data_IF_535408718253
#
_entry.id   IF_535408718253
#
_cell.length_a   1.000
_cell.length_b   1.000
_cell.length_c   1.000
_cell.angle_alpha   90.00
_cell.angle_beta   90.00
_cell.angle_gamma   90.00
#
_symmetry.space_group_name_H-M   'P 1'
#
loop_
_entity.id
_entity.type
_entity.pdbx_description
1 polymer ?
#
# COMPACT_ATOMS: atom_id res chain seq x y z
N UNK A 1 -17.31 -3.70 -7.40
CA UNK A 1 -16.66 -3.47 -8.78
C UNK A 1 -16.98 -4.72 -9.13
N UNK A 2 -17.31 -4.46 -10.91
CA UNK A 2 -16.72 -5.68 -11.82
C UNK A 2 -16.61 -5.39 -13.12
N UNK A 3 -16.27 -5.79 -14.22
CA UNK A 3 -16.01 -5.90 -15.57
C UNK A 3 -16.63 -5.01 -16.23
N UNK A 4 -18.31 -4.83 -15.50
CA UNK A 4 -19.29 -3.95 -16.63
C UNK A 4 -19.03 -2.11 -15.81
N UNK A 5 -18.65 -2.05 -14.76
CA UNK A 5 -19.00 -0.97 -13.70
C UNK A 5 -18.06 -0.38 -12.75
N UNK A 6 -17.36 0.30 -12.47
CA UNK A 6 -16.92 0.86 -11.42
C UNK A 6 -17.55 2.08 -11.11
N UNK A 7 -16.94 1.89 -9.37
CA UNK A 7 -17.88 3.16 -8.59
C UNK A 7 -16.31 3.97 -7.71
N UNK A 8 -16.09 4.64 -7.99
CA UNK A 8 -14.99 5.53 -7.47
C UNK A 8 -15.53 7.04 -6.66
N UNK A 9 -14.82 6.67 -5.15
CA UNK A 9 -15.06 7.76 -4.12
C UNK A 9 -13.52 8.61 -3.59
N UNK A 10 -13.66 9.56 -4.13
CA UNK A 10 -12.27 10.54 -3.75
C UNK A 10 -12.84 11.51 -2.15
N UNK A 11 -11.15 11.01 -1.59
CA UNK A 11 -11.33 11.36 -0.07
C UNK A 11 -10.31 12.65 -0.31
N UNK A 12 -10.23 13.64 0.30
CA UNK A 12 -9.23 14.61 0.02
C UNK A 12 -9.04 15.75 1.61
N UNK A 13 -8.00 15.45 1.89
CA UNK A 13 -7.65 16.25 3.18
C UNK A 13 -7.39 17.57 2.91
N UNK A 14 -8.07 18.56 3.49
CA UNK A 14 -7.14 20.20 3.28
C UNK A 14 -7.67 20.44 4.35
N UNK A 15 -6.12 21.38 4.74
CA UNK A 15 -5.51 22.13 5.36
C UNK A 15 -5.84 23.81 4.87
N UNK A 16 -6.49 24.74 5.46
CA UNK A 16 -5.80 25.78 5.07
C UNK A 16 -4.64 26.72 5.72
N UNK A 17 -3.63 26.29 5.53
CA UNK A 17 -2.48 27.37 6.05
C UNK A 17 -2.11 28.55 6.22
N UNK A 18 -2.93 29.69 5.73
CA UNK A 18 -3.43 30.78 5.70
C UNK A 18 -3.77 31.70 6.98
N UNK A 19 -3.37 32.89 7.20
CA UNK A 19 -3.94 33.69 8.12
C UNK A 19 -5.38 34.15 8.01
N UNK A 20 -6.47 33.73 6.80
CA UNK A 20 -7.39 34.22 6.26
C UNK A 20 -8.84 32.89 6.36
N UNK A 21 -9.76 33.26 6.29
CA UNK A 21 -10.44 32.09 6.31
C UNK A 21 -10.86 32.22 4.35
N UNK A 22 -11.13 30.79 4.03
CA UNK A 22 -10.66 30.43 2.88
C UNK A 22 -12.00 29.90 2.13
N UNK A 23 -12.57 30.46 0.97
CA UNK A 23 -13.47 29.96 0.40
C UNK A 23 -13.42 28.83 -0.54
N UNK A 24 -13.48 27.83 -1.07
CA UNK A 24 -12.97 26.71 -2.44
C UNK A 24 -13.81 26.52 -3.13
N UNK A 25 -13.27 25.85 -4.01
CA UNK A 25 -14.13 24.50 -4.57
C UNK A 25 -13.24 23.38 -4.81
N UNK A 26 -13.05 22.28 -4.70
CA UNK A 26 -12.78 21.17 -4.24
C UNK A 26 -13.42 20.36 -6.23
N UNK A 27 -12.54 20.65 -6.86
CA UNK A 27 -12.91 19.60 -8.30
C UNK A 27 -11.80 18.81 -8.59
N UNK A 28 -12.67 17.26 -8.52
CA UNK A 28 -12.15 16.22 -8.97
C UNK A 28 -12.74 15.64 -10.46
N UNK A 29 -11.26 15.36 -11.45
CA UNK A 29 -11.25 15.70 -13.24
C UNK A 29 -11.18 13.70 -12.83
N UNK A 30 -11.34 13.29 -13.51
CA UNK A 30 -10.88 11.37 -14.11
C UNK A 30 -10.90 11.73 -15.45
N UNK A 31 -9.44 11.32 -15.72
CA UNK A 31 -9.24 11.77 -17.27
C UNK A 31 -8.78 10.28 -17.41
N UNK A 32 -9.03 9.81 -18.92
CA UNK A 32 -8.17 8.91 -19.84
C UNK A 32 -6.55 8.77 -19.68
N UNK A 33 -6.11 7.84 -20.49
CA UNK A 33 -4.67 7.68 -20.90
C UNK A 33 -4.01 8.51 -21.55
N UNK A 34 -5.12 9.27 -22.20
CA UNK A 34 -5.23 10.41 -23.65
C UNK A 34 -5.22 11.92 -22.90
N UNK A 35 -5.54 11.50 -21.81
CA UNK A 35 -6.00 12.87 -20.92
C UNK A 35 -7.26 13.52 -21.29
N UNK A 36 -8.18 12.50 -21.59
CA UNK A 36 -9.58 13.19 -21.93
C UNK A 36 -10.32 12.88 -20.72
N UNK A 37 -11.04 14.14 -20.47
CA UNK A 37 -12.31 13.82 -19.24
C UNK A 37 -13.00 12.81 -19.64
N UNK A 38 -12.96 11.70 -18.33
CA UNK A 38 -14.56 10.70 -18.29
C UNK A 38 -15.16 10.88 -17.55
N UNK A 39 -14.98 12.01 -16.19
CA UNK A 39 -15.80 12.27 -15.45
C UNK A 39 -15.51 13.37 -14.63
N UNK A 40 -16.27 14.23 -13.98
CA UNK A 40 -16.00 15.62 -13.18
C UNK A 40 -17.32 15.81 -11.95
N UNK A 41 -16.51 16.07 -11.40
CA UNK A 41 -17.08 16.02 -9.46
C UNK A 41 -16.37 17.82 -9.28
N UNK A 42 -17.45 18.17 -7.96
CA UNK A 42 -16.86 19.45 -7.39
C UNK A 42 -17.86 19.98 -6.23
N UNK A 43 -17.24 20.28 -5.08
CA UNK A 43 -17.47 20.43 -4.01
C UNK A 43 -17.40 22.37 -3.33
N UNK A 44 -17.78 23.00 -3.16
CA UNK A 44 -18.05 24.07 -2.11
C UNK A 44 -17.33 23.56 -0.90
N UNK A 45 -16.47 24.56 -0.50
CA UNK A 45 -15.73 24.45 0.54
C UNK A 45 -15.77 25.52 1.57
N UNK A 46 -15.75 25.82 2.61
CA UNK A 46 -14.71 27.30 3.71
C UNK A 46 -14.25 26.15 4.76
N UNK A 47 -13.11 27.35 4.65
CA UNK A 47 -12.10 26.64 5.77
C UNK A 47 -11.61 27.96 6.77
N UNK A 48 -11.75 27.69 7.87
CA UNK A 48 -11.30 28.87 8.94
C UNK A 48 -9.52 29.03 8.88
N UNK A 49 -9.06 29.83 9.23
CA UNK A 49 -7.68 29.89 9.04
C UNK A 49 -7.14 28.80 10.24
N UNK A 50 -5.92 28.16 9.62
CA UNK A 50 -5.73 26.91 10.46
C UNK A 50 -6.49 25.31 10.48
N UNK A 51 -7.72 25.74 9.42
CA UNK A 51 -8.45 24.45 9.67
C UNK A 51 -8.19 23.23 9.02
N UNK A 52 -7.99 22.08 9.15
CA UNK A 52 -8.45 20.91 8.62
C UNK A 52 -9.39 19.98 8.24
N UNK A 53 -10.09 19.86 6.75
CA UNK A 53 -11.42 18.85 6.76
C UNK A 53 -10.68 18.15 5.42
N UNK A 54 -12.20 16.99 5.64
CA UNK A 54 -12.22 15.94 4.97
C UNK A 54 -12.90 16.33 4.14
N UNK A 55 -12.80 16.32 3.04
CA UNK A 55 -14.23 16.27 1.98
C UNK A 55 -14.25 14.98 0.91
N UNK A 56 -15.21 14.26 1.25
CA UNK A 56 -15.57 13.02 0.49
C UNK A 56 -16.60 13.29 -0.62
N UNK A 57 -15.43 12.87 -1.71
CA UNK A 57 -16.75 13.02 -3.22
C UNK A 57 -17.95 12.23 -3.31
N UNK A 58 -19.05 12.52 -4.30
CA UNK A 58 -20.17 11.75 -4.16
C UNK A 58 -19.65 10.68 -5.29
N UNK A 59 -20.04 9.66 -5.10
CA UNK A 59 -19.47 8.06 -5.86
C UNK A 59 -19.74 8.07 -7.55
N UNK A 60 -18.86 8.39 -7.85
CA UNK A 60 -18.72 8.48 -9.72
C UNK A 60 -18.88 7.16 -10.25
N UNK A 61 -19.74 6.58 -10.99
CA UNK A 61 -19.89 6.16 -11.76
C UNK A 61 -19.03 6.11 -13.04
N UNK A 62 -18.45 4.56 -13.13
CA UNK A 62 -17.70 4.50 -14.61
C UNK A 62 -18.18 2.86 -15.60
N UNK A 63 -19.20 3.83 -16.36
CA UNK A 63 -19.62 2.47 -16.70
C UNK A 63 -18.50 1.51 -18.04
N UNK A 64 -18.64 0.46 -18.08
CA UNK A 64 -17.40 -0.17 -18.87
C UNK A 64 -15.79 0.20 -18.95
N UNK A 65 -15.38 0.21 -17.48
CA UNK A 65 -14.12 0.73 -17.00
C UNK A 65 -13.07 -0.49 -17.64
N UNK A 66 -12.44 0.32 -18.48
CA UNK A 66 -10.90 -0.29 -18.81
C UNK A 66 -10.02 -0.43 -17.53
N UNK A 67 -10.01 -2.31 -17.23
CA UNK A 67 -9.50 -2.26 -15.69
C UNK A 67 -7.61 -2.54 -15.77
N UNK A 68 -7.42 -1.97 -14.97
CA UNK A 68 -5.57 -2.69 -15.11
C UNK A 68 -5.64 -4.12 -14.13
N UNK A 69 -4.51 -4.26 -15.33
CA UNK A 69 -4.52 -6.24 -15.32
C UNK A 69 -2.87 -6.18 -15.47
N UNK A 70 -2.37 -6.96 -15.07
CA UNK A 70 -0.95 -7.56 -15.28
C UNK A 70 -0.39 -7.38 -16.68
N UNK A 71 -1.07 -7.85 -17.93
CA UNK A 71 -1.27 -7.81 -19.05
C UNK A 71 -1.63 -6.20 -19.91
N UNK A 72 -2.48 -6.13 -18.70
CA UNK A 72 -2.88 -4.58 -19.78
C UNK A 72 -2.95 -3.36 -18.37
N UNK A 73 -1.94 -2.74 -17.93
CA UNK A 73 -1.84 -1.95 -17.19
C UNK A 73 -2.52 -0.96 -17.01
N UNK A 74 -3.32 -0.81 -17.54
CA UNK A 74 -4.40 0.20 -17.55
C UNK A 74 -4.72 1.38 -16.34
N UNK A 75 -4.47 2.39 -16.48
CA UNK A 75 -4.69 3.80 -15.97
C UNK A 75 -5.16 5.04 -16.23
N UNK A 76 -6.16 5.34 -15.35
CA UNK A 76 -6.56 6.63 -15.32
C UNK A 76 -5.82 8.05 -14.65
N UNK A 77 -5.95 8.87 -14.43
CA UNK A 77 -5.36 10.14 -13.48
C UNK A 77 -6.36 10.54 -12.89
N UNK A 78 -6.16 11.18 -11.57
CA UNK A 78 -7.46 11.87 -11.12
C UNK A 78 -6.08 13.60 -10.60
N UNK A 79 -7.17 14.41 -11.21
CA UNK A 79 -6.82 15.80 -11.03
C UNK A 79 -7.72 15.97 -9.70
N UNK A 80 -7.21 16.31 -8.19
CA UNK A 80 -7.92 17.33 -7.66
C UNK A 80 -7.33 18.74 -7.23
N UNK A 81 -8.32 19.53 -7.92
CA UNK A 81 -7.95 20.84 -7.69
C UNK A 81 -8.85 21.96 -6.50
N UNK A 82 -7.80 22.73 -6.28
CA UNK A 82 -8.23 23.32 -5.23
C UNK A 82 -8.26 25.28 -5.83
N UNK A 83 -9.32 25.40 -5.98
CA UNK A 83 -10.07 26.70 -6.73
C UNK A 83 -10.89 27.39 -5.88
N UNK A 84 -9.93 28.90 -5.95
CA UNK A 84 -10.79 30.42 -5.11
C UNK A 84 -11.87 29.82 -5.66
N UNK A 85 -12.88 30.26 -5.03
CA UNK A 85 -14.15 30.20 -5.39
C UNK A 85 -14.73 31.31 -5.75
N UNK A 86 -14.24 32.58 -5.65
CA UNK A 86 -14.67 33.94 -6.07
C UNK A 86 -13.44 34.42 -7.43
N UNK A 87 -12.17 34.10 -7.80
CA UNK A 87 -11.84 34.18 -9.06
C UNK A 87 -11.78 33.17 -9.07
N UNK A 88 -11.86 31.95 -9.11
CA UNK A 88 -11.83 30.60 -10.28
C UNK A 88 -10.19 30.41 -10.12
N UNK A 89 -9.38 30.55 -9.35
CA UNK A 89 -7.91 30.69 -9.41
C UNK A 89 -7.71 29.76 -9.03
N UNK A 90 -6.70 28.58 -9.80
CA UNK A 90 -6.18 27.55 -9.20
C UNK A 90 -5.16 27.88 -7.95
N UNK A 91 -5.55 27.01 -7.24
CA UNK A 91 -4.70 27.48 -5.56
C UNK A 91 -3.79 26.50 -5.53
N UNK A 92 -4.13 25.26 -5.82
CA UNK A 92 -3.31 23.67 -5.33
C UNK A 92 -3.97 22.57 -6.55
N UNK A 93 -2.78 21.47 -6.98
CA UNK A 93 -3.62 20.21 -7.67
C UNK A 93 -2.55 19.31 -7.47
N UNK A 94 -3.45 18.23 -6.71
CA UNK A 94 -2.79 17.19 -7.13
C UNK A 94 -3.12 16.23 -7.77
N UNK A 95 -2.08 15.20 -8.37
CA UNK A 95 -2.34 14.29 -9.56
C UNK A 95 -2.13 13.11 -9.20
N UNK A 96 -3.25 11.65 -8.83
CA UNK A 96 -2.98 10.76 -8.59
C UNK A 96 -3.56 9.56 -9.76
N UNK A 97 -2.77 8.34 -9.77
CA UNK A 97 -2.91 7.32 -10.75
C UNK A 97 -4.38 6.44 -9.81
N UNK A 98 -4.66 6.02 -11.08
CA UNK A 98 -6.45 5.35 -10.97
C UNK A 98 -6.34 4.12 -11.89
N UNK A 99 -5.98 2.55 -10.98
CA UNK A 99 -5.89 1.58 -11.59
C UNK A 99 -6.95 0.84 -10.86
N UNK A 100 -8.37 0.70 -11.65
CA UNK A 100 -9.42 0.22 -11.57
C UNK A 100 -9.14 -1.37 -11.95
N UNK A 101 -9.37 -2.32 -10.43
CA UNK A 101 -9.24 -3.79 -10.45
C UNK A 101 -10.29 -4.11 -9.36
N UNK A 102 -10.38 -5.83 -9.38
CA UNK A 102 -11.09 -6.17 -8.07
C UNK A 102 -9.69 -7.28 -8.20
N UNK A 103 -10.19 -7.87 -6.67
CA UNK A 103 -9.23 -9.41 -6.90
C UNK A 103 -9.38 -9.82 -5.53
N UNK A 104 -8.85 -11.03 -5.55
CA UNK A 104 -9.47 -11.63 -4.11
C UNK A 104 -7.87 -13.14 -3.84
N UNK A 105 -7.72 -13.32 -3.02
CA UNK A 105 -6.69 -14.73 -2.63
C UNK A 105 -7.75 -15.93 -1.58
N UNK A 106 -7.59 -17.10 -2.65
CA UNK A 106 -8.54 -17.89 -2.48
C UNK A 106 -7.51 -18.95 -2.12
N UNK A 107 -7.99 -19.63 -0.68
CA UNK A 107 -7.00 -20.63 -0.34
C UNK A 107 -7.18 -21.91 -0.63
N UNK A 108 -7.81 -22.34 -1.71
CA UNK A 108 -7.87 -23.35 -2.75
C UNK A 108 -7.08 -23.29 -3.97
N UNK A 109 -7.49 -22.00 -4.59
CA UNK A 109 -7.94 -21.79 -6.04
C UNK A 109 -6.62 -20.58 -6.30
N UNK A 110 -5.97 -20.01 -5.33
CA UNK A 110 -4.91 -18.85 -5.42
C UNK A 110 -5.19 -17.40 -5.61
N UNK A 111 -4.85 -16.89 -6.53
CA UNK A 111 -4.80 -15.54 -6.45
C UNK A 111 -5.47 -15.25 -8.15
N UNK A 112 -6.58 -14.23 -8.17
CA UNK A 112 -7.38 -13.99 -9.00
C UNK A 112 -7.61 -12.12 -9.16
N UNK A 113 -7.45 -12.06 -10.33
CA UNK A 113 -7.74 -10.05 -10.57
C UNK A 113 -8.40 -10.38 -11.78
N UNK A 114 -9.05 -9.82 -11.79
CA UNK A 114 -10.54 -9.47 -12.56
C UNK A 114 -11.35 -10.66 -13.11
N UNK A 115 -11.26 -11.74 -11.78
CA UNK A 115 -11.87 -12.94 -12.23
C UNK A 115 -10.96 -13.67 -12.99
N UNK A 116 -9.84 -13.29 -13.39
CA UNK A 116 -9.13 -14.20 -14.18
C UNK A 116 -7.91 -14.90 -12.90
N UNK A 117 -8.10 -16.03 -12.67
CA UNK A 117 -6.72 -16.95 -11.96
C UNK A 117 -5.24 -16.29 -12.86
N UNK A 118 -4.90 -15.99 -11.35
CA UNK A 118 -3.68 -15.30 -11.93
C UNK A 118 -2.20 -16.04 -10.63
N UNK A 119 -1.50 -16.91 -11.61
CA UNK A 119 0.18 -17.19 -10.90
C UNK A 119 0.96 -15.75 -10.37
N UNK A 120 0.96 -15.86 -9.03
CA UNK A 120 2.50 -14.39 -9.31
C UNK A 120 3.75 -15.09 -9.03
N UNK A 121 4.83 -14.47 -9.52
CA UNK A 121 6.13 -15.56 -9.90
C UNK A 121 6.91 -13.80 -9.59
N UNK A 122 7.56 -13.78 -8.75
CA UNK A 122 8.42 -12.77 -9.04
C UNK A 122 9.46 -12.89 -7.53
N UNK A 123 10.13 -11.85 -7.35
CA UNK A 123 11.70 -11.46 -6.40
C UNK A 123 10.63 -10.71 -5.22
N UNK A 124 11.83 -10.85 -4.22
CA UNK A 124 11.84 -10.00 -3.44
C UNK A 124 13.18 -8.52 -3.18
N UNK A 125 13.19 -7.54 -3.54
CA UNK A 125 13.46 -6.47 -3.37
C UNK A 125 13.95 -5.33 -2.37
N UNK A 126 15.43 -5.47 -1.75
CA UNK A 126 16.21 -4.50 -1.58
C UNK A 126 16.41 -3.25 -1.89
N UNK A 127 16.39 -2.36 -1.36
CA UNK A 127 16.61 -1.19 -1.82
C UNK A 127 18.38 -0.75 -1.39
N UNK A 128 18.94 -1.35 -2.10
CA UNK A 128 20.65 -1.29 -1.28
C UNK A 128 21.73 -1.89 -2.80
N UNK A 129 22.02 -1.16 -2.97
CA UNK A 129 23.39 -1.00 -4.12
C UNK A 129 24.66 -1.00 -3.88
N UNK A 130 26.05 -2.21 -4.44
CA UNK A 130 27.20 -2.44 -4.22
C UNK A 130 27.80 -0.72 -4.50
N UNK A 131 28.62 -0.54 -3.77
CA UNK A 131 29.56 0.83 -3.35
C UNK A 131 28.33 1.95 -3.14
N UNK A 132 27.01 1.87 -3.04
CA UNK A 132 26.04 3.45 -3.07
C UNK A 132 24.94 2.96 -1.70
N UNK A 133 25.12 2.11 -1.27
CA UNK A 133 23.83 1.63 -0.06
C UNK A 133 22.59 2.38 -0.82
N UNK A 134 21.72 2.69 0.27
CA UNK A 134 20.33 3.30 -0.26
C UNK A 134 20.16 4.25 -0.88
N UNK A 135 21.43 5.16 -1.08
CA UNK A 135 20.87 6.78 -2.05
C UNK A 135 21.06 6.55 -3.44
N UNK A 136 20.19 6.23 -4.34
CA UNK A 136 20.15 5.58 -5.50
C UNK A 136 19.43 6.67 -6.49
N UNK A 137 19.56 6.86 -7.65
CA UNK A 137 19.14 7.43 -8.63
C UNK A 137 17.96 6.55 -8.81
N UNK A 138 16.60 7.43 -9.69
CA UNK A 138 15.53 6.41 -10.22
C UNK A 138 15.99 5.90 -11.48
N UNK A 139 17.06 6.17 -11.97
CA UNK A 139 16.86 4.98 -13.21
C UNK A 139 17.78 3.29 -12.75
N UNK A 140 18.10 3.78 -11.62
CA UNK A 140 18.66 2.37 -10.49
C UNK A 140 17.46 1.39 -10.12
N UNK A 141 16.81 2.17 -9.91
CA UNK A 141 15.07 1.27 -9.24
C UNK A 141 14.63 1.40 -10.42
N UNK A 142 14.29 2.23 -11.54
CA UNK A 142 13.68 1.92 -13.01
C UNK A 142 14.36 0.57 -13.11
N UNK A 143 15.73 0.64 -13.45
CA UNK A 143 16.25 -0.70 -14.40
C UNK A 143 15.60 -2.06 -13.26
N UNK A 144 15.96 -2.07 -12.23
CA UNK A 144 15.84 -3.37 -11.28
C UNK A 144 14.14 -3.38 -11.51
N UNK A 145 12.76 -2.97 -11.84
CA UNK A 145 11.77 -3.44 -12.00
C UNK A 145 11.74 -3.54 -13.29
N UNK A 146 12.14 -3.51 -14.55
CA UNK A 146 12.47 -3.31 -15.97
C UNK A 146 13.04 -4.96 -15.95
N UNK A 147 14.23 -5.05 -15.35
CA UNK A 147 14.65 -6.69 -15.19
C UNK A 147 13.77 -7.40 -14.41
N UNK A 148 13.04 -7.08 -13.64
CA UNK A 148 12.33 -8.30 -13.40
C UNK A 148 10.67 -8.26 -14.38
N UNK A 149 10.85 -7.33 -15.09
CA UNK A 149 9.63 -7.79 -16.37
C UNK A 149 10.37 -8.47 -16.91
N UNK A 150 11.30 -8.28 -17.85
CA UNK A 150 12.26 -8.86 -18.93
C UNK A 150 12.43 -10.33 -18.44
N UNK A 151 12.44 -10.66 -17.02
CA UNK A 151 12.64 -12.31 -16.66
C UNK A 151 10.86 -12.87 -16.45
N UNK A 152 9.91 -12.08 -17.07
CA UNK A 152 8.68 -12.74 -16.79
C UNK A 152 7.71 -12.54 -15.59
N UNK A 153 8.84 -12.04 -14.58
CA UNK A 153 8.22 -12.00 -13.43
C UNK A 153 6.18 -10.57 -13.19
N UNK A 154 5.71 -10.65 -12.56
CA UNK A 154 4.49 -10.05 -12.44
C UNK A 154 3.88 -9.85 -11.16
N UNK A 155 5.42 -10.32 -10.02
CA UNK A 155 5.22 -10.17 -9.16
C UNK A 155 6.54 -9.51 -7.87
N UNK A 156 6.46 -7.82 -7.16
CA UNK A 156 7.52 -7.75 -6.36
C UNK A 156 6.90 -7.76 -4.93
N UNK A 157 8.26 -8.11 -4.07
CA UNK A 157 8.32 -8.12 -2.54
C UNK A 157 9.22 -7.06 -2.53
N UNK A 158 8.17 -5.73 -2.10
CA UNK A 158 8.99 -4.61 -1.84
C UNK A 158 9.59 -5.27 -0.27
N UNK A 159 10.41 -5.36 0.24
CA UNK A 159 10.88 -5.65 1.31
C UNK A 159 12.45 -4.84 1.86
N UNK A 160 12.05 -4.55 3.11
CA UNK A 160 11.42 -4.94 4.27
C UNK A 160 11.39 -3.60 4.75
N UNK A 161 10.19 -2.62 4.18
CA UNK A 161 10.47 -1.40 4.45
C UNK A 161 9.93 -0.32 2.87
N UNK A 162 9.19 0.18 3.31
CA UNK A 162 8.75 1.52 1.72
C UNK A 162 9.94 1.40 1.35
N UNK A 163 9.64 1.52 -0.04
CA UNK A 163 10.72 1.87 -1.12
C UNK A 163 10.77 3.15 -1.92
N UNK A 164 11.41 3.53 -2.30
CA UNK A 164 11.38 4.77 -3.56
C UNK A 164 10.40 5.03 -4.25
N UNK A 165 9.40 5.72 -4.62
CA UNK A 165 8.47 6.05 -5.22
C UNK A 165 8.04 5.54 -6.44
N UNK A 166 9.42 5.83 -6.89
CA UNK A 166 9.62 5.81 -8.49
C UNK A 166 9.17 3.86 -8.38
N UNK A 167 9.94 3.21 -7.80
CA UNK A 167 9.24 1.72 -7.89
C UNK A 167 7.94 1.32 -7.76
N UNK A 168 7.08 1.95 -7.10
CA UNK A 168 5.73 1.88 -7.29
C UNK A 168 5.17 2.04 -8.75
N UNK A 169 5.37 3.91 -8.89
CA UNK A 169 5.20 3.62 -10.56
C UNK A 169 5.54 3.18 -11.86
N UNK A 170 6.57 2.13 -11.42
CA UNK A 170 6.87 1.26 -12.70
C UNK A 170 6.32 0.22 -12.25
N UNK A 171 6.12 -0.32 -11.13
CA UNK A 171 4.80 -1.42 -10.89
C UNK A 171 3.86 -1.15 -11.15
N UNK A 172 3.21 -0.11 -11.28
CA UNK A 172 1.89 0.90 -11.86
C UNK A 172 1.62 0.46 -12.99
N UNK A 173 2.91 1.42 -13.78
CA UNK A 173 2.89 1.13 -15.62
C UNK A 173 3.23 -0.32 -16.02
N UNK A 174 3.87 -1.03 -15.40
CA UNK A 174 4.69 -2.40 -15.88
C UNK A 174 3.45 -3.56 -15.86
N UNK A 175 2.14 -3.19 -14.98
CA UNK A 175 1.57 -4.61 -14.29
C UNK A 175 2.10 -5.54 -13.73
N UNK A 176 2.98 -5.30 -12.09
CA UNK A 176 3.84 -5.61 -11.41
C UNK A 176 2.80 -5.74 -10.21
N UNK A 177 2.50 -6.62 -9.51
CA UNK A 177 1.69 -6.70 -8.25
C UNK A 177 2.37 -6.59 -7.33
N UNK A 178 1.85 -6.15 -6.07
CA UNK A 178 3.36 -5.57 -5.39
C UNK A 178 2.89 -6.09 -3.51
N UNK A 179 3.64 -6.49 -2.99
CA UNK A 179 3.51 -6.43 -1.38
C UNK A 179 4.35 -5.42 -0.99
N UNK A 180 3.65 -4.66 -0.24
CA UNK A 180 4.94 -3.54 0.58
C UNK A 180 4.78 -3.99 1.98
N UNK A 181 5.91 -3.39 2.71
CA UNK A 181 6.57 -4.17 4.14
C UNK A 181 6.90 -2.55 4.92
N UNK A 182 6.52 -2.65 6.24
CA UNK A 182 7.32 -2.13 7.19
C UNK A 182 8.43 -2.71 7.64
N UNK A 183 9.61 -1.94 8.55
CA UNK A 183 10.53 -2.94 8.69
C UNK A 183 10.91 -3.15 10.41
N UNK A 184 9.51 -4.00 10.34
CA UNK A 184 9.42 -4.63 11.82
C UNK A 184 10.30 -5.99 11.31
N UNK A 185 11.52 -6.58 11.31
CA UNK A 185 12.01 -7.93 11.18
C UNK A 185 13.10 -8.08 11.87
N UNK A 186 13.41 -9.49 11.89
CA UNK A 186 13.68 -10.51 12.72
C UNK A 186 13.63 -10.63 14.35
N UNK A 187 13.34 -9.50 15.14
CA UNK A 187 12.75 -9.26 16.47
C UNK A 187 12.01 -8.22 16.39
N UNK A 188 11.24 -8.10 17.81
CA UNK A 188 10.64 -7.44 18.43
C UNK A 188 11.36 -6.62 19.42
N UNK A 189 11.25 -5.20 19.97
CA UNK A 189 11.79 -4.71 21.14
C UNK A 189 10.67 -4.30 22.16
N UNK A 190 10.95 -5.18 22.93
CA UNK A 190 8.94 -5.38 24.11
C UNK A 190 9.45 -3.72 25.00
N UNK A 191 9.36 -2.98 24.29
CA UNK A 191 8.72 -1.63 24.44
C UNK A 191 7.46 -0.99 24.28
N UNK A 192 7.04 0.52 24.70
CA UNK A 192 6.20 0.97 24.36
C UNK A 192 5.88 1.62 22.87
N UNK A 193 7.05 2.47 22.84
CA UNK A 193 7.77 3.02 22.01
C UNK A 193 8.18 2.65 20.88
N UNK A 194 8.17 1.29 21.15
CA UNK A 194 8.24 0.36 19.46
C UNK A 194 7.20 0.29 18.98
N UNK A 195 5.94 0.18 19.91
CA UNK A 195 4.82 -0.38 19.42
C UNK A 195 4.38 0.79 18.73
N UNK A 196 3.87 2.17 19.69
CA UNK A 196 3.70 3.33 18.85
C UNK A 196 4.75 3.67 17.61
N UNK A 197 5.24 3.41 17.56
CA UNK A 197 6.42 3.34 16.27
C UNK A 197 6.22 2.90 15.28
N UNK A 198 5.95 1.52 15.48
CA UNK A 198 5.40 0.82 14.34
C UNK A 198 4.10 0.50 14.08
N UNK A 199 3.13 1.07 15.02
CA UNK A 199 1.90 1.37 14.30
C UNK A 199 2.02 2.87 13.88
N UNK A 200 2.51 3.72 13.73
CA UNK A 200 2.65 4.99 12.52
C UNK A 200 3.09 4.43 11.71
N UNK A 201 4.42 3.53 11.45
CA UNK A 201 4.97 3.60 10.26
C UNK A 201 4.21 2.30 9.15
N UNK A 202 3.18 2.05 10.01
CA UNK A 202 2.03 1.09 9.08
C UNK A 202 0.89 2.20 8.69
N UNK A 203 0.72 3.12 9.18
CA UNK A 203 -0.15 3.99 8.76
C UNK A 203 0.41 5.15 7.99
N UNK A 204 1.45 5.69 7.65
CA UNK A 204 2.14 5.98 7.13
C UNK A 204 2.55 5.16 5.53
N UNK A 205 2.82 4.29 5.57
CA UNK A 205 2.97 2.80 4.48
C UNK A 205 1.95 3.17 3.59
N UNK A 206 0.72 2.70 4.12
CA UNK A 206 -0.20 2.64 3.66
C UNK A 206 -0.97 3.92 3.09
N UNK A 207 -0.48 5.13 3.86
CA UNK A 207 -1.42 6.44 3.36
C UNK A 207 -0.66 7.07 2.34
N UNK A 208 0.60 6.68 2.34
CA UNK A 208 1.49 6.94 0.76
C UNK A 208 0.94 5.80 -0.22
N UNK A 209 0.81 4.72 0.20
CA UNK A 209 0.82 3.78 -1.54
C UNK A 209 -0.53 3.51 -1.61
N UNK A 210 -1.63 4.08 -1.17
CA UNK A 210 -2.79 4.01 -1.17
C UNK A 210 -3.34 4.16 -2.55
N UNK A 211 -3.04 4.93 -3.28
CA UNK A 211 -3.32 5.49 -4.59
C UNK A 211 -2.60 4.07 -5.86
N UNK A 212 -1.77 3.21 -5.31
CA UNK A 212 -1.11 2.17 -6.20
C UNK A 212 -2.25 1.41 -6.43
N UNK A 213 -2.49 1.18 -7.87
CA UNK A 213 -3.52 0.20 -8.29
C UNK A 213 -2.42 -1.25 -8.05
N UNK A 214 -0.76 -1.62 -8.29
CA UNK A 214 -0.18 -2.61 -8.13
C UNK A 214 -0.16 -3.09 -6.80
N UNK A 215 -0.70 -2.29 -5.43
CA UNK A 215 -0.45 -2.91 -4.38
C UNK A 215 -1.64 -3.32 -4.21
N UNK A 216 -1.40 -4.50 -3.28
CA UNK A 216 -2.38 -5.72 -3.19
C UNK A 216 -2.56 -6.67 -2.03
N UNK A 217 -1.23 -6.47 -1.38
CA UNK A 217 -1.01 -6.51 0.06
C UNK A 217 0.26 -5.78 1.09
N UNK A 218 -0.08 -5.96 1.97
CA UNK A 218 0.43 -5.12 3.19
C UNK A 218 1.01 -5.62 4.18
N UNK A 219 2.49 -6.03 3.91
CA UNK A 219 3.27 -6.32 4.91
C UNK A 219 3.38 -5.69 5.98
N UNK A 220 3.89 -6.26 7.51
CA UNK A 220 3.61 -5.53 8.61
C UNK A 220 5.14 -6.59 9.73
N UNK A 221 5.56 -7.52 9.14
CA UNK A 221 6.19 -8.44 10.10
C UNK A 221 6.71 -9.35 9.09
N UNK A 222 8.47 -9.85 9.59
CA UNK A 222 9.32 -10.17 8.85
C UNK A 222 9.95 -11.40 9.83
N UNK A 223 9.97 -12.77 9.71
CA UNK A 223 10.70 -13.87 10.69
C UNK A 223 11.12 -13.03 11.87
N UNK A 224 10.45 -12.42 12.49
CA UNK A 224 10.09 -11.79 13.63
C UNK A 224 10.87 -13.03 15.17
N UNK A 225 11.30 -13.99 14.87
CA UNK A 225 11.83 -14.83 15.82
C UNK A 225 12.74 -15.24 15.21
N UNK A 226 13.34 -14.70 14.32
CA UNK A 226 15.00 -15.67 13.97
C UNK A 226 15.86 -14.71 14.75
N UNK A 227 16.02 -13.70 15.40
CA UNK A 227 16.79 -12.77 16.64
C UNK A 227 15.78 -13.05 17.61
N UNK A 228 15.26 -13.95 18.13
CA UNK A 228 14.20 -13.55 19.27
C UNK A 228 15.72 -13.81 20.58
N UNK A 229 14.95 -13.26 21.57
CA UNK A 229 16.16 -12.64 23.32
C UNK A 229 16.19 -14.24 23.96
N UNK A 230 14.90 -14.56 24.18
CA UNK A 230 15.29 -15.81 24.64
C UNK A 230 14.41 -16.87 24.38
N UNK A 231 15.40 -18.50 24.84
CA UNK A 231 14.63 -19.40 24.44
C UNK A 231 13.74 -20.65 25.04
N UNK A 232 13.34 -20.18 26.06
CA UNK A 232 12.87 -20.50 27.23
C UNK A 232 12.04 -20.01 28.47
N UNK A 233 11.10 -20.40 29.05
CA UNK A 233 11.02 -19.99 30.49
C UNK A 233 9.91 -18.72 30.29
N UNK A 234 9.90 -18.04 31.46
CA UNK A 234 8.48 -16.46 31.50
C UNK A 234 9.00 -15.90 30.60
N UNK A 235 10.43 -15.70 30.93
CA UNK A 235 10.48 -14.11 29.53
C UNK A 235 10.22 -14.58 28.28
N UNK A 236 10.29 -15.66 27.95
CA UNK A 236 9.73 -15.88 26.39
C UNK A 236 8.30 -16.26 26.55
N UNK A 237 7.90 -16.39 27.13
CA UNK A 237 6.11 -16.48 27.34
C UNK A 237 5.77 -15.34 27.13
N UNK A 238 6.64 -14.02 28.15
CA UNK A 238 6.15 -12.70 28.26
C UNK A 238 6.68 -11.90 26.87
N UNK A 239 7.79 -12.50 25.91
CA UNK A 239 8.13 -11.88 24.70
C UNK A 239 6.94 -12.35 23.28
N UNK A 240 6.59 -13.56 23.80
CA UNK A 240 5.62 -14.16 22.90
C UNK A 240 4.10 -13.22 22.85
N UNK A 241 3.60 -12.79 24.00
CA UNK A 241 2.11 -12.10 24.31
C UNK A 241 2.96 -10.39 23.84
N UNK A 242 3.66 -10.39 24.19
CA UNK A 242 3.93 -8.63 23.31
C UNK A 242 4.13 -8.59 22.21
N UNK A 243 4.83 -9.54 21.48
CA UNK A 243 4.88 -9.99 20.04
C UNK A 243 3.27 -10.33 19.65
N UNK A 244 2.44 -10.71 20.07
CA UNK A 244 1.54 -10.98 19.49
C UNK A 244 0.13 -9.19 19.74
N UNK A 245 1.05 -8.81 20.79
CA UNK A 245 0.00 -7.47 21.44
C UNK A 245 0.86 -6.61 19.76
N UNK A 246 1.86 -6.22 19.76
CA UNK A 246 2.01 -5.61 18.05
C UNK A 246 1.77 -6.12 16.77
N UNK A 247 1.53 -7.17 16.54
CA UNK A 247 0.96 -7.69 15.64
C UNK A 247 -0.35 -7.15 15.82
N UNK A 248 -1.44 -8.02 16.68
CA UNK A 248 -2.84 -7.56 16.32
C UNK A 248 -2.84 -5.77 16.05
N UNK A 249 -2.13 -5.25 16.69
CA UNK A 249 -2.54 -3.39 16.83
C UNK A 249 -1.87 -3.32 15.32
N UNK A 250 -0.81 -3.65 14.54
CA UNK A 250 -0.27 -3.41 13.14
C UNK A 250 -1.51 -4.08 12.45
N UNK A 251 -1.93 -5.30 12.61
CA UNK A 251 -3.31 -5.98 11.42
C UNK A 251 -4.45 -4.82 11.92
N UNK A 252 -5.12 -4.73 12.85
CA UNK A 252 -6.04 -3.53 13.21
C UNK A 252 -5.89 -2.16 12.64
N UNK A 253 -4.71 -1.66 13.04
CA UNK A 253 -4.41 -0.23 12.47
C UNK A 253 -4.28 -0.69 10.42
N UNK A 254 -3.59 -1.29 10.16
CA UNK A 254 -3.71 -1.32 8.56
C UNK A 254 -4.89 -1.62 7.90
N UNK A 255 -5.79 -2.44 8.70
CA UNK A 255 -6.94 -2.80 8.12
C UNK A 255 -8.44 -1.61 8.40
N UNK A 256 -8.20 -0.60 9.21
CA UNK A 256 -8.65 0.84 9.73
C UNK A 256 -8.54 1.44 8.48
N UNK A 257 -6.83 1.84 8.05
CA UNK A 257 -6.60 2.51 7.11
C UNK A 257 -7.25 2.22 5.78
N UNK A 258 -7.19 0.57 5.40
CA UNK A 258 -7.48 0.06 4.19
C UNK A 258 -8.39 -1.34 4.26
N UNK A 259 -9.01 -1.09 4.67
CA UNK A 259 -9.98 -2.71 4.39
C UNK A 259 -9.95 -3.79 3.23
N UNK A 260 -9.63 -2.74 2.22
CA UNK A 260 -9.52 -3.47 0.63
C UNK A 260 -8.66 -4.63 0.49
N UNK A 261 -7.51 -3.99 0.55
CA UNK A 261 -6.41 -5.04 0.67
C UNK A 261 -5.56 -6.27 1.85
N UNK A 262 -5.01 -7.16 1.22
CA UNK A 262 -4.79 -7.87 2.33
C UNK A 262 -3.60 -7.68 2.97
N UNK A 263 -3.13 -8.49 4.10
CA UNK A 263 -2.71 -8.68 5.29
C UNK A 263 -1.63 -9.72 5.02
N UNK A 264 -0.35 -9.58 5.39
CA UNK A 264 0.67 -10.71 5.46
C UNK A 264 1.91 -10.43 6.57
N UNK A 265 2.01 -11.19 6.84
CA UNK A 265 3.07 -11.87 7.64
C UNK A 265 3.94 -12.74 6.77
N UNK A 266 5.38 -12.88 7.22
CA UNK A 266 6.27 -13.65 6.86
C UNK A 266 6.93 -14.61 7.69
N UNK A 267 6.59 -15.70 7.84
CA UNK A 267 7.72 -16.43 8.49
C UNK A 267 8.87 -17.24 8.34
N UNK A 268 9.84 -17.76 9.32
CA UNK A 268 10.99 -18.27 8.67
C UNK A 268 10.47 -19.71 9.37
N UNK A 269 11.51 -21.24 8.37
CA UNK A 269 11.10 -22.05 8.16
C UNK A 269 11.09 -22.59 9.89
N UNK A 270 10.78 -22.18 10.84
CA UNK A 270 10.20 -22.98 12.08
C UNK A 270 8.46 -22.43 12.80
N UNK A 271 7.80 -22.69 12.00
CA UNK A 271 6.22 -22.79 12.47
C UNK A 271 5.87 -23.21 13.89
N UNK A 272 6.06 -23.88 14.57
CA UNK A 272 5.93 -23.47 16.15
C UNK A 272 6.12 -22.81 16.59
N UNK A 273 7.03 -21.87 16.42
CA UNK A 273 7.20 -20.15 17.39
C UNK A 273 6.28 -19.34 17.40
N UNK A 274 5.64 -19.40 15.51
CA UNK A 274 4.72 -18.58 15.74
C UNK A 274 3.11 -19.16 15.61
N UNK A 275 3.22 -20.31 16.06
CA UNK A 275 1.91 -21.21 16.51
C UNK A 275 1.98 -20.75 17.81
N UNK A 276 3.13 -21.42 18.82
CA UNK A 276 3.13 -20.91 19.97
C UNK A 276 2.99 -19.36 20.51
N UNK A 277 3.15 -18.49 19.60
CA UNK A 277 2.83 -17.21 19.80
C UNK A 277 1.36 -16.19 19.56
N UNK A 278 0.61 -17.79 18.86
CA UNK A 278 -0.49 -16.87 17.93
C UNK A 278 -0.30 -16.23 17.11
N UNK A 279 0.10 -16.23 16.34
CA UNK A 279 0.40 -15.25 15.20
C UNK A 279 -0.23 -15.64 13.72
N UNK A 280 -0.12 -16.99 13.34
CA UNK A 280 -0.33 -17.68 12.47
C UNK A 280 -1.90 -17.18 12.15
N UNK A 281 -2.88 -17.17 13.28
CA UNK A 281 -4.46 -16.58 12.68
C UNK A 281 -4.47 -15.15 12.67
N UNK A 282 -3.11 -14.07 12.53
CA UNK A 282 -3.57 -12.65 12.87
C UNK A 282 -3.57 -12.25 10.96
N UNK A 283 -2.32 -12.63 10.32
CA UNK A 283 -2.85 -11.95 8.75
C UNK A 283 -3.72 -12.49 8.00
N UNK A 284 -4.37 -12.48 7.37
CA UNK A 284 -5.28 -12.72 6.33
C UNK A 284 -4.25 -13.86 5.23
N UNK A 285 -2.93 -13.30 4.80
CA UNK A 285 -1.95 -13.86 4.05
C UNK A 285 -0.64 -14.77 5.03
N UNK A 286 -0.46 -15.76 5.33
CA UNK A 286 1.00 -16.36 5.71
C UNK A 286 2.06 -16.69 4.29
N UNK A 287 3.01 -15.75 4.73
CA UNK A 287 4.09 -15.85 3.89
C UNK A 287 5.03 -16.61 4.83
N UNK A 288 5.74 -17.76 3.75
CA UNK A 288 6.98 -18.47 4.35
C UNK A 288 8.20 -18.02 3.79
N UNK A 289 9.46 -17.81 4.25
CA UNK A 289 10.34 -17.82 3.67
C UNK A 289 11.06 -19.29 4.01
N UNK A 290 11.33 -19.43 2.66
CA UNK A 290 11.93 -21.08 2.71
C UNK A 290 13.91 -21.17 2.24
N UNK A 291 14.60 -21.40 2.91
CA UNK A 291 15.83 -21.25 2.98
C UNK A 291 16.21 -22.72 2.43
N UNK A 292 16.23 -23.34 1.42
CA UNK A 292 16.77 -24.43 1.52
C UNK A 292 18.34 -24.83 1.73
N UNK A 293 18.16 -25.51 2.52
CA UNK A 293 19.78 -25.93 3.36
C UNK A 293 20.83 -26.89 2.38
N UNK A 294 21.33 -26.31 0.99
CA UNK A 294 22.16 -26.74 0.74
C UNK A 294 23.36 -27.95 1.31
#
# INVERSE_FOLDING_TARGET
>A
MNNSAASVEITTLLTNNTLQPAEIRVENVICDADGKEVKKTHAEIKLASGETKTDISKKIKIDSPRLWDIDDPYRYMVYTRILDKKKGTLLDEVVNPLGLRWFKFDSEKGFFLNGKGRKLIGTARHQDYFQKGNALRDELHVQDVLLLKEMGGNFLRVSHYPQDPVIMEMCDKLGIVTSVEIPVVNAVTETEEFLQNSVEMAKEMVRQDFNRPSVMIWGYMNEIFLRRPYTEGKQLEDYYRFTEKVARALEATIREEDPSRYTMMAYHNMPQYYEDAHLTEIPMIQGWNLYQLV
#
